data_IF_355680926712
#
_entry.id   IF_355680926712
#
_cell.length_a   1.000
_cell.length_b   1.000
_cell.length_c   1.000
_cell.angle_alpha   90.00
_cell.angle_beta   90.00
_cell.angle_gamma   90.00
#
_symmetry.space_group_name_H-M   'P 1'
#
loop_
_entity.id
_entity.type
_entity.pdbx_description
1 polymer ?
#
# COMPACT_ATOMS: atom_id res chain seq x y z
N UNK A 1 -21.65 -7.73 61.05
CA UNK A 1 -20.50 -7.19 61.60
C UNK A 1 -19.58 -8.01 62.92
N UNK A 2 -18.22 -8.76 62.19
CA UNK A 2 -17.68 -9.62 62.83
C UNK A 2 -17.14 -8.66 64.19
N UNK A 3 -17.34 -9.53 65.30
CA UNK A 3 -17.21 -9.61 66.87
C UNK A 3 -15.53 -9.52 66.90
N UNK A 4 -15.57 -8.41 67.78
CA UNK A 4 -14.06 -7.87 68.16
C UNK A 4 -13.23 -9.36 68.71
N UNK A 5 -12.70 -10.08 68.18
CA UNK A 5 -11.35 -10.90 69.38
C UNK A 5 -10.73 -10.33 69.97
N UNK A 6 -10.79 -9.66 71.00
CA UNK A 6 -9.77 -9.18 71.57
C UNK A 6 -8.83 -10.40 72.47
N UNK A 7 -7.27 -10.03 72.48
CA UNK A 7 -6.75 -10.96 72.63
C UNK A 7 -6.75 -11.78 74.22
N UNK A 8 -7.30 -12.83 74.56
CA UNK A 8 -7.53 -12.56 76.07
C UNK A 8 -6.43 -12.31 76.98
N UNK A 9 -6.61 -11.72 78.09
CA UNK A 9 -5.09 -11.39 79.11
C UNK A 9 -5.43 -12.70 80.15
N UNK A 10 -4.11 -13.29 80.03
CA UNK A 10 -3.88 -14.48 80.72
C UNK A 10 -3.63 -13.79 82.44
N UNK A 11 -4.16 -14.39 82.68
CA UNK A 11 -4.16 -14.43 84.85
C UNK A 11 -2.50 -14.31 85.05
N UNK A 12 -2.21 -13.39 85.50
CA UNK A 12 -0.68 -13.10 85.82
C UNK A 12 0.12 -13.22 85.06
N UNK A 13 -0.19 -12.49 83.42
CA UNK A 13 0.94 -12.17 82.66
C UNK A 13 1.70 -10.72 83.35
N UNK A 14 2.98 -11.07 82.62
CA UNK A 14 4.35 -10.39 83.06
C UNK A 14 3.80 -8.94 82.46
N UNK A 15 4.46 -8.31 82.75
CA UNK A 15 4.43 -6.78 82.45
C UNK A 15 5.02 -6.18 80.92
N UNK A 16 5.53 -7.49 80.05
CA UNK A 16 6.36 -7.90 79.02
C UNK A 16 5.24 -8.42 78.20
N UNK A 17 4.59 -9.59 78.84
CA UNK A 17 3.60 -10.16 78.07
C UNK A 17 2.02 -8.99 77.62
N UNK A 18 2.40 -7.98 78.83
CA UNK A 18 0.78 -7.38 78.90
C UNK A 18 1.55 -6.00 77.73
N UNK A 19 2.08 -5.64 77.57
CA UNK A 19 2.89 -4.64 76.63
C UNK A 19 2.47 -5.54 75.59
N UNK A 20 3.12 -6.82 75.18
CA UNK A 20 2.70 -7.49 73.74
C UNK A 20 1.31 -7.81 73.25
N UNK A 21 0.42 -7.83 74.27
CA UNK A 21 -1.11 -8.14 74.20
C UNK A 21 -1.51 -6.59 73.54
N UNK A 22 -1.66 -5.59 74.39
CA UNK A 22 -1.65 -4.17 73.98
C UNK A 22 -0.85 -4.06 73.11
N UNK A 23 0.37 -4.37 72.21
CA UNK A 23 0.39 -3.94 70.35
C UNK A 23 -0.12 -5.01 70.08
N UNK A 24 -0.45 -5.83 69.68
CA UNK A 24 -1.84 -6.44 69.52
C UNK A 24 -2.96 -6.11 69.30
N UNK A 25 -3.35 -5.49 70.39
CA UNK A 25 -4.41 -4.69 70.19
C UNK A 25 -4.69 -3.50 69.53
N UNK A 26 -3.77 -2.97 69.92
CA UNK A 26 -2.95 -1.89 68.81
C UNK A 26 -3.00 -1.92 67.56
N UNK A 27 -2.40 -2.83 67.18
CA UNK A 27 -2.46 -3.22 66.25
C UNK A 27 -3.71 -3.73 65.40
N UNK A 28 -4.22 -4.15 66.06
CA UNK A 28 -5.82 -4.60 65.41
C UNK A 28 -7.20 -4.16 65.68
N UNK A 29 -6.44 -2.73 66.28
CA UNK A 29 -7.62 -1.50 66.27
C UNK A 29 -6.82 -0.69 65.44
N UNK A 30 -5.67 -0.54 64.57
CA UNK A 30 -4.96 0.09 63.65
C UNK A 30 -5.25 -0.93 61.97
N UNK A 31 -5.59 -2.19 62.20
CA UNK A 31 -6.11 -2.59 61.27
C UNK A 31 -7.25 -2.69 60.89
N UNK A 32 -8.39 -2.19 62.30
CA UNK A 32 -9.63 -1.97 61.69
C UNK A 32 -10.05 -0.01 61.73
N UNK A 33 -9.53 0.80 62.33
CA UNK A 33 -9.70 2.01 62.08
C UNK A 33 -9.60 2.46 60.91
N UNK A 34 -7.78 1.61 60.26
CA UNK A 34 -7.46 2.01 59.21
C UNK A 34 -8.37 1.34 57.91
N UNK A 35 -9.46 0.63 58.19
CA UNK A 35 -10.37 0.28 57.41
C UNK A 35 -10.09 -0.71 56.71
N UNK A 36 -11.06 -2.04 57.12
CA UNK A 36 -10.51 -3.57 56.56
C UNK A 36 -10.67 -3.07 54.83
N UNK A 37 -9.13 -3.10 53.89
CA UNK A 37 -9.94 -3.20 52.64
C UNK A 37 -10.05 -4.34 51.92
N UNK A 38 -11.48 -4.21 52.12
CA UNK A 38 -12.90 -5.59 51.36
C UNK A 38 -13.24 -5.20 50.30
N UNK A 39 -13.96 -5.72 49.49
CA UNK A 39 -13.69 -5.38 47.97
C UNK A 39 -15.51 -4.83 48.35
N UNK A 40 -15.98 -5.17 49.55
CA UNK A 40 -17.20 -4.91 50.02
C UNK A 40 -17.44 -3.21 50.95
N UNK A 41 -16.36 -2.57 51.08
CA UNK A 41 -16.03 -1.51 52.08
C UNK A 41 -15.09 0.01 51.54
N UNK A 42 -14.54 -0.81 50.73
CA UNK A 42 -13.92 0.45 49.83
C UNK A 42 -15.33 1.18 48.87
N UNK A 43 -14.84 2.13 49.17
CA UNK A 43 -15.85 3.34 48.39
C UNK A 43 -14.59 4.24 47.04
N UNK A 44 -13.74 4.87 47.82
CA UNK A 44 -12.73 5.77 47.53
C UNK A 44 -11.59 5.30 47.82
N UNK A 45 -10.42 5.25 46.84
CA UNK A 45 -9.00 4.80 47.20
C UNK A 45 -8.44 5.91 46.45
N UNK A 46 -7.65 7.14 46.91
CA UNK A 46 -6.83 7.65 45.89
C UNK A 46 -7.73 8.24 44.34
N UNK A 47 -8.89 8.43 45.06
CA UNK A 47 -9.76 9.42 44.00
C UNK A 47 -10.27 8.00 42.81
N UNK A 48 -10.23 7.12 43.07
CA UNK A 48 -10.40 5.35 42.87
C UNK A 48 -12.33 5.41 43.19
N UNK A 49 -13.09 5.16 42.47
CA UNK A 49 -14.67 5.05 43.03
C UNK A 49 -14.77 2.97 43.24
N UNK A 50 -14.67 2.29 44.07
CA UNK A 50 -15.04 0.68 43.71
C UNK A 50 -16.02 0.37 44.13
N UNK A 51 -16.90 0.32 42.86
CA UNK A 51 -18.15 -0.36 42.82
C UNK A 51 -18.28 -2.28 43.13
N UNK A 52 -19.56 -2.85 42.99
CA UNK A 52 -19.69 -3.75 43.22
C UNK A 52 -19.07 -4.61 41.85
N UNK A 53 -19.27 -3.99 40.49
CA UNK A 53 -18.65 -4.72 39.12
C UNK A 53 -17.55 -3.33 38.59
N UNK A 54 -17.33 -2.54 38.84
CA UNK A 54 -16.43 -1.60 38.23
C UNK A 54 -15.33 -0.91 39.58
N UNK A 55 -14.05 -0.50 38.76
CA UNK A 55 -13.42 0.22 39.21
C UNK A 55 -12.67 1.17 37.99
N UNK A 56 -13.61 2.38 38.68
CA UNK A 56 -13.08 3.55 37.71
C UNK A 56 -12.71 5.00 38.52
N UNK A 57 -12.34 5.90 37.97
CA UNK A 57 -11.81 7.16 38.66
C UNK A 57 -12.90 7.99 39.18
N UNK A 58 -12.85 8.72 39.64
CA UNK A 58 -13.86 9.38 40.45
C UNK A 58 -15.12 10.20 39.26
N UNK A 59 -14.82 10.92 37.88
CA UNK A 59 -14.97 11.66 37.33
C UNK A 59 -15.49 10.49 36.26
N UNK A 60 -14.90 9.30 36.34
CA UNK A 60 -15.42 8.03 35.14
C UNK A 60 -14.78 7.79 34.27
N UNK A 61 -13.88 8.70 33.85
CA UNK A 61 -13.33 9.20 32.63
C UNK A 61 -12.45 8.03 32.33
N UNK A 62 -12.06 6.79 33.55
CA UNK A 62 -11.19 6.08 33.06
C UNK A 62 -11.68 4.69 34.28
N UNK A 63 -11.69 3.57 33.53
CA UNK A 63 -11.97 2.48 34.18
C UNK A 63 -12.32 1.23 33.78
N UNK A 64 -12.47 0.24 34.59
CA UNK A 64 -12.68 -1.40 34.10
C UNK A 64 -13.66 -1.91 34.86
N UNK A 65 -14.48 -3.18 33.88
CA UNK A 65 -16.03 -3.17 34.31
C UNK A 65 -15.93 -5.21 34.61
N UNK A 66 -16.10 -5.47 35.56
CA UNK A 66 -16.65 -6.83 35.43
C UNK A 66 -18.07 -7.38 35.38
N UNK A 67 -18.74 -6.45 34.79
CA UNK A 67 -19.98 -6.32 34.41
C UNK A 67 -20.14 -7.64 33.63
N UNK A 68 -20.86 -8.67 33.70
CA UNK A 68 -20.87 -9.78 32.37
C UNK A 68 -22.73 -10.26 32.07
N UNK A 69 -22.91 -9.27 31.62
CA UNK A 69 -24.48 -9.90 30.27
C UNK A 69 -24.40 -10.89 29.56
N UNK A 70 -25.15 -11.30 28.76
CA UNK A 70 -25.17 -11.63 27.49
C UNK A 70 -24.83 -10.83 26.49
N UNK A 71 -24.89 -9.85 26.81
CA UNK A 71 -23.82 -9.00 25.52
C UNK A 71 -22.41 -9.27 25.57
N UNK A 72 -21.50 -8.48 24.46
CA UNK A 72 -20.38 -8.13 24.06
C UNK A 72 -19.99 -6.52 25.28
N UNK A 73 -19.78 -6.65 26.45
CA UNK A 73 -19.95 -5.79 27.39
C UNK A 73 -18.43 -4.98 27.44
N UNK A 74 -18.33 -3.55 27.50
CA UNK A 74 -16.98 -3.14 27.88
C UNK A 74 -16.41 -3.55 29.05
N UNK A 75 -14.65 -4.11 28.62
CA UNK A 75 -13.93 -4.49 30.42
C UNK A 75 -12.95 -3.08 30.69
N UNK A 76 -12.59 -2.39 29.54
CA UNK A 76 -11.70 -1.49 29.92
C UNK A 76 -12.34 -0.44 29.12
N UNK A 77 -11.69 0.64 29.76
CA UNK A 77 -12.16 2.42 29.11
C UNK A 77 -11.35 3.73 29.58
N UNK A 78 -11.13 4.31 28.60
CA UNK A 78 -10.59 6.09 28.57
C UNK A 78 -11.38 6.69 27.70
N UNK A 79 -11.38 8.14 28.27
CA UNK A 79 -11.43 9.53 27.60
C UNK A 79 -13.29 9.73 27.85
N UNK A 80 -13.74 9.27 28.50
CA UNK A 80 -15.20 9.37 28.69
C UNK A 80 -16.05 8.58 29.80
N UNK A 81 -16.94 9.56 30.15
CA UNK A 81 -17.73 9.07 31.44
C UNK A 81 -18.92 7.59 31.56
N UNK A 82 -18.86 7.36 30.10
CA UNK A 82 -20.24 6.16 29.60
C UNK A 82 -18.95 5.25 28.94
N UNK A 83 -18.65 4.33 29.07
CA UNK A 83 -17.63 3.04 28.70
C UNK A 83 -18.20 2.53 27.36
N UNK A 84 -19.56 2.55 27.27
CA UNK A 84 -20.20 2.47 25.63
C UNK A 84 -19.58 3.41 24.72
N UNK A 85 -19.64 4.58 25.14
CA UNK A 85 -19.31 6.08 24.18
C UNK A 85 -18.01 6.53 23.85
N UNK A 86 -16.83 5.77 24.78
CA UNK A 86 -15.65 5.78 25.13
C UNK A 86 -14.89 5.79 23.81
N UNK A 87 -13.94 6.97 23.80
CA UNK A 87 -12.79 7.17 22.53
C UNK A 87 -12.23 6.20 22.86
N UNK A 88 -11.44 5.30 23.66
CA UNK A 88 -11.35 4.35 23.70
C UNK A 88 -11.50 2.99 24.76
N UNK A 89 -11.79 1.89 24.30
CA UNK A 89 -12.36 0.85 25.22
C UNK A 89 -12.41 -0.57 24.36
N UNK A 90 -12.15 -1.28 24.87
CA UNK A 90 -11.96 -3.13 25.19
C UNK A 90 -13.47 -4.08 25.75
N UNK A 91 -14.10 -4.39 24.58
CA UNK A 91 -15.21 -5.51 25.15
C UNK A 91 -14.82 -7.09 25.55
N UNK A 92 -15.70 -7.44 25.81
CA UNK A 92 -15.67 -8.85 26.68
C UNK A 92 -15.42 -9.77 25.36
N UNK A 93 -15.37 -9.38 24.16
CA UNK A 93 -15.10 -10.45 22.81
C UNK A 93 -13.55 -9.81 22.20
N UNK A 94 -12.97 -9.27 22.77
CA UNK A 94 -11.82 -8.30 22.83
C UNK A 94 -11.22 -7.11 21.79
N UNK A 95 -12.75 -6.61 21.47
CA UNK A 95 -12.65 -5.73 20.43
C UNK A 95 -12.60 -4.59 21.03
N UNK A 96 -11.72 -3.50 20.31
CA UNK A 96 -10.84 -1.98 20.62
C UNK A 96 -11.62 -0.84 19.76
N UNK A 97 -12.47 -0.47 20.21
CA UNK A 97 -12.05 1.07 20.00
C UNK A 97 -11.27 1.99 20.12
N UNK A 98 -10.41 2.48 19.19
CA UNK A 98 -9.97 4.12 19.49
C UNK A 98 -9.88 5.04 18.85
N UNK A 99 -11.03 5.87 19.03
CA UNK A 99 -10.84 6.98 18.06
C UNK A 99 -9.84 8.30 18.38
N UNK A 100 -9.54 8.58 17.08
CA UNK A 100 -8.15 9.67 17.47
C UNK A 100 -7.29 9.21 18.03
N UNK A 101 -7.01 7.95 17.99
CA UNK A 101 -5.87 7.27 18.83
C UNK A 101 -4.51 7.54 17.75
N UNK A 102 -3.24 8.73 18.11
CA UNK A 102 -2.29 8.35 17.23
C UNK A 102 -1.04 7.18 17.45
N UNK A 103 -1.19 6.36 16.64
CA UNK A 103 -0.49 4.90 16.55
C UNK A 103 0.99 5.35 15.97
N UNK A 104 2.21 4.92 17.10
CA UNK A 104 3.67 4.96 16.69
C UNK A 104 4.23 4.26 16.83
N UNK A 105 5.24 3.94 16.20
CA UNK A 105 6.14 2.62 16.14
C UNK A 105 7.33 2.46 17.33
N UNK A 106 7.97 3.81 16.54
CA UNK A 106 9.36 4.56 17.42
C UNK A 106 9.19 6.05 17.10
N UNK A 107 8.62 6.29 18.58
CA UNK A 107 8.56 7.72 18.84
C UNK A 107 9.75 8.89 18.88
N UNK A 108 10.30 9.25 17.97
CA UNK A 108 11.07 10.29 17.18
C UNK A 108 12.41 9.34 16.88
N UNK A 109 12.53 7.98 16.29
CA UNK A 109 13.15 7.36 15.64
C UNK A 109 13.16 6.57 14.33
N UNK A 110 13.94 5.89 13.87
CA UNK A 110 13.81 5.74 12.14
C UNK A 110 14.08 4.09 12.44
N UNK A 111 13.82 3.14 11.52
CA UNK A 111 12.16 2.93 10.84
C UNK A 111 11.22 3.37 11.92
N UNK A 112 10.04 3.95 11.73
CA UNK A 112 8.70 4.31 11.56
C UNK A 112 7.68 4.06 11.35
N UNK A 113 6.32 3.89 12.15
CA UNK A 113 5.15 3.84 11.69
C UNK A 113 4.39 4.42 12.27
N UNK A 114 3.51 5.46 11.56
CA UNK A 114 2.66 6.55 11.89
C UNK A 114 1.52 6.22 11.19
N UNK A 115 0.06 6.58 12.40
CA UNK A 115 -1.11 6.40 11.91
C UNK A 115 -1.23 7.80 12.94
N UNK A 116 -1.84 9.00 12.11
CA UNK A 116 -2.26 9.81 12.81
C UNK A 116 -3.69 10.59 12.25
N UNK A 117 -4.44 10.96 12.95
CA UNK A 117 -5.76 11.39 12.90
C UNK A 117 -5.56 12.70 12.66
N UNK A 118 -4.56 13.08 12.71
CA UNK A 118 -4.03 14.78 12.54
C UNK A 118 -4.45 15.05 11.05
N UNK A 119 -3.36 13.92 10.84
CA UNK A 119 -2.79 14.61 9.00
C UNK A 119 -3.55 13.43 8.01
N UNK A 120 -4.61 13.16 8.51
CA UNK A 120 -5.50 11.81 7.81
C UNK A 120 -4.56 11.13 6.87
N UNK A 121 -3.28 10.87 7.66
CA UNK A 121 -1.93 9.90 7.07
C UNK A 121 -1.84 8.38 7.40
N UNK A 122 -1.26 7.90 6.80
CA UNK A 122 -0.61 6.63 7.10
C UNK A 122 0.69 6.68 6.12
N UNK A 123 1.98 6.85 7.09
CA UNK A 123 3.15 7.51 7.03
C UNK A 123 4.11 6.00 7.53
N UNK A 124 4.93 4.92 6.71
CA UNK A 124 5.71 4.05 7.10
C UNK A 124 7.14 4.85 6.77
N UNK A 125 7.86 4.93 7.84
CA UNK A 125 9.08 5.80 7.29
C UNK A 125 10.41 4.56 6.97
N UNK A 126 11.22 4.50 6.63
CA UNK A 126 12.36 4.17 6.51
C UNK A 126 13.65 5.17 7.39
N UNK A 127 13.38 6.16 6.90
CA UNK A 127 14.12 7.31 7.62
C UNK A 127 13.50 8.57 7.36
N UNK A 128 13.24 9.83 7.78
CA UNK A 128 13.14 10.76 8.24
C UNK A 128 12.44 11.30 6.89
N UNK A 129 13.41 11.50 5.73
CA UNK A 129 13.09 11.38 4.57
C UNK A 129 12.63 10.49 3.42
N UNK A 130 13.02 9.13 4.11
CA UNK A 130 12.52 8.37 3.21
C UNK A 130 11.42 7.21 3.47
N UNK A 131 10.28 7.48 2.59
CA UNK A 131 8.61 6.62 3.33
C UNK A 131 7.97 6.40 2.55
N UNK A 132 6.73 5.72 2.55
CA UNK A 132 5.67 5.40 1.87
C UNK A 132 4.80 6.09 2.67
N UNK A 133 4.08 7.00 2.03
CA UNK A 133 2.76 7.83 2.46
C UNK A 133 1.58 7.86 1.41
N UNK A 134 0.59 7.29 2.92
CA UNK A 134 -1.07 7.79 2.09
C UNK A 134 -1.68 8.30 2.84
N UNK A 135 -2.49 9.22 2.15
CA UNK A 135 -3.61 9.93 2.89
C UNK A 135 -4.36 10.88 1.39
N UNK A 136 -4.77 11.99 2.10
CA UNK A 136 -5.69 12.91 1.08
C UNK A 136 -4.72 14.29 0.87
N UNK A 137 -4.43 14.55 -0.31
CA UNK A 137 -4.52 15.84 -1.01
C UNK A 137 -5.52 17.09 -0.35
N UNK A 138 -4.97 17.91 0.39
CA UNK A 138 -5.81 18.46 0.71
C UNK A 138 -6.80 17.99 1.45
N UNK A 139 -7.00 16.48 1.76
CA UNK A 139 -8.36 16.37 2.60
C UNK A 139 -9.39 15.85 1.85
N UNK A 140 -9.04 16.05 0.25
CA UNK A 140 -9.94 16.07 -0.55
C UNK A 140 -9.82 14.85 -1.70
N UNK A 141 -8.35 14.82 -2.44
CA UNK A 141 -8.04 13.62 -3.47
C UNK A 141 -6.82 12.84 -2.56
N UNK A 142 -7.39 11.40 -2.76
CA UNK A 142 -6.43 10.48 -1.90
C UNK A 142 -5.26 10.34 -3.15
N UNK A 143 -3.94 10.03 -1.93
CA UNK A 143 -2.49 10.23 -2.74
C UNK A 143 -1.90 9.08 -1.87
N UNK A 144 -1.19 8.40 -2.84
CA UNK A 144 -0.17 7.47 -1.99
C UNK A 144 1.35 8.11 -2.85
N UNK A 145 1.68 8.60 -1.68
CA UNK A 145 3.39 9.08 -2.26
C UNK A 145 4.35 8.25 -1.95
N UNK A 146 5.39 7.89 -2.71
CA UNK A 146 6.18 7.37 -2.56
C UNK A 146 7.95 7.50 -2.16
N UNK A 147 8.07 7.97 -1.19
CA UNK A 147 9.28 8.87 -0.97
C UNK A 147 10.80 8.52 -0.66
N UNK A 148 11.59 8.77 -1.03
CA UNK A 148 13.32 7.94 -1.47
C UNK A 148 14.03 9.69 -1.06
N UNK A 149 14.51 9.80 0.34
CA UNK A 149 15.12 10.96 0.52
C UNK A 149 13.87 12.21 -0.01
N UNK A 150 15.07 12.72 -0.69
CA UNK A 150 14.04 14.20 -1.40
C UNK A 150 13.47 13.39 -2.26
N UNK A 151 13.10 12.32 -3.27
CA UNK A 151 12.39 11.81 -4.69
C UNK A 151 11.03 11.30 -3.94
N UNK A 152 9.78 11.97 -4.37
CA UNK A 152 8.59 11.47 -4.45
C UNK A 152 7.92 10.80 -5.39
N UNK A 153 7.08 9.83 -5.51
CA UNK A 153 6.74 9.34 -6.84
C UNK A 153 5.06 9.08 -6.35
N UNK A 154 4.12 10.28 -6.76
CA UNK A 154 2.56 10.31 -6.07
C UNK A 154 2.07 9.41 -7.02
N UNK A 155 0.80 8.76 -6.77
CA UNK A 155 -0.36 8.19 -7.35
C UNK A 155 -1.34 9.00 -6.84
N UNK A 156 -2.07 9.98 -7.19
CA UNK A 156 -2.85 11.01 -7.40
C UNK A 156 -4.27 10.92 -8.43
N UNK A 157 -5.68 10.60 -8.01
CA UNK A 157 -6.90 10.46 -8.62
C UNK A 157 -7.72 11.55 -8.34
N UNK A 158 -7.95 12.42 -9.01
CA UNK A 158 -9.07 13.91 -9.27
C UNK A 158 -10.17 13.20 -10.46
N UNK A 159 -10.13 12.80 -11.51
CA UNK A 159 -10.68 12.63 -12.31
C UNK A 159 -10.08 11.29 -13.53
N UNK A 160 -9.59 12.62 -14.34
CA UNK A 160 -8.81 12.17 -15.36
C UNK A 160 -7.34 11.72 -14.95
N UNK A 161 -6.59 10.80 -15.08
CA UNK A 161 -4.84 10.88 -14.77
C UNK A 161 -4.35 10.42 -16.33
N UNK A 162 -3.48 11.02 -16.48
CA UNK A 162 -2.04 11.79 -17.51
C UNK A 162 -0.86 11.74 -17.24
N UNK A 163 -0.08 11.05 -17.89
CA UNK A 163 1.50 11.03 -18.09
C UNK A 163 1.38 11.73 -19.37
N UNK A 164 1.88 13.04 -19.47
CA UNK A 164 2.38 13.04 -20.78
C UNK A 164 4.00 13.69 -20.38
N UNK A 165 4.46 14.02 -21.92
CA UNK A 165 6.23 14.43 -22.27
C UNK A 165 6.56 15.16 -23.37
N UNK A 166 7.50 15.98 -23.43
CA UNK A 166 8.27 16.73 -24.32
C UNK A 166 9.24 16.22 -24.86
N UNK A 167 10.03 15.21 -24.51
CA UNK A 167 11.18 13.73 -24.15
C UNK A 167 10.53 12.51 -24.23
N UNK A 168 11.27 11.18 -23.98
CA UNK A 168 10.93 9.84 -23.98
C UNK A 168 10.75 10.12 -22.63
N UNK A 169 9.31 9.70 -22.27
CA UNK A 169 8.80 9.08 -21.23
C UNK A 169 9.39 7.54 -20.90
N UNK A 170 10.30 7.27 -20.01
CA UNK A 170 11.07 6.08 -20.05
C UNK A 170 9.95 5.90 -18.53
N UNK A 171 8.99 5.52 -19.26
CA UNK A 171 7.94 4.94 -17.85
C UNK A 171 8.91 3.38 -18.96
N UNK A 172 9.07 2.60 -17.87
CA UNK A 172 10.24 2.37 -18.12
C UNK A 172 10.44 1.47 -16.83
N UNK A 173 10.90 -0.02 -17.06
CA UNK A 173 11.39 -0.58 -15.61
C UNK A 173 13.26 -0.11 -15.97
N UNK A 174 13.67 0.05 -14.51
CA UNK A 174 15.24 0.18 -15.01
C UNK A 174 15.60 -1.11 -14.21
N UNK A 175 14.65 -1.92 -14.26
CA UNK A 175 14.83 -3.59 -14.46
C UNK A 175 14.56 -4.37 -15.54
N UNK A 176 15.51 -5.21 -16.49
CA UNK A 176 14.96 -5.91 -17.15
C UNK A 176 13.78 -6.29 -17.40
N UNK A 177 13.16 -6.42 -18.98
CA UNK A 177 11.88 -6.84 -19.18
C UNK A 177 10.65 -6.29 -18.69
N UNK A 178 10.34 -4.97 -18.04
CA UNK A 178 9.83 -4.61 -17.44
C UNK A 178 8.77 -3.38 -18.20
N UNK A 179 8.09 -3.11 -18.00
CA UNK A 179 6.86 -2.62 -19.27
C UNK A 179 6.32 -1.51 -18.83
N UNK A 180 5.91 -0.53 -19.86
CA UNK A 180 4.32 0.08 -20.08
C UNK A 180 3.81 -0.38 -20.19
N UNK A 181 2.43 0.36 -19.92
CA UNK A 181 1.36 0.02 -20.32
C UNK A 181 0.32 1.93 -20.52
N UNK A 182 -0.28 1.40 -21.83
CA UNK A 182 -0.83 2.90 -21.53
C UNK A 182 -2.18 2.79 -21.84
N UNK A 183 -3.19 2.83 -21.15
CA UNK A 183 -4.56 2.30 -21.48
C UNK A 183 -5.60 3.70 -21.22
N UNK A 184 -6.67 3.80 -22.14
CA UNK A 184 -7.28 4.51 -22.17
C UNK A 184 -8.41 3.79 -23.44
N UNK A 185 -9.57 4.64 -23.64
CA UNK A 185 -10.73 4.01 -24.47
C UNK A 185 -10.05 4.67 -25.84
N UNK A 186 -9.43 5.30 -25.84
CA UNK A 186 -8.50 5.83 -27.15
C UNK A 186 -7.36 5.93 -26.58
N UNK A 187 -6.36 4.85 -27.37
CA UNK A 187 -4.92 4.71 -26.96
C UNK A 187 -4.00 5.57 -28.26
N UNK A 188 -4.34 7.22 -28.25
CA UNK A 188 -3.15 7.44 -29.29
C UNK A 188 -1.73 7.44 -29.51
N UNK A 189 -1.40 6.58 -30.16
CA UNK A 189 -0.15 6.62 -30.77
C UNK A 189 0.25 7.39 -32.13
N UNK A 190 1.14 8.49 -31.93
CA UNK A 190 1.14 9.28 -33.04
C UNK A 190 1.88 9.02 -34.10
N UNK A 191 3.37 8.10 -34.07
CA UNK A 191 4.02 7.48 -34.71
C UNK A 191 4.71 5.81 -34.41
N UNK A 192 4.88 5.32 -35.10
CA UNK A 192 5.31 3.69 -34.64
C UNK A 192 6.87 3.82 -34.89
N UNK A 193 7.59 5.02 -35.39
CA UNK A 193 8.82 4.75 -36.48
C UNK A 193 9.70 4.73 -35.06
N UNK A 194 9.62 4.96 -33.42
CA UNK A 194 10.49 4.27 -32.78
C UNK A 194 9.74 3.44 -31.72
N UNK A 195 8.64 2.28 -32.30
CA UNK A 195 8.63 1.27 -31.15
C UNK A 195 9.31 0.45 -32.06
N UNK A 196 10.44 -0.33 -31.25
CA UNK A 196 11.26 -1.20 -30.97
C UNK A 196 11.51 -1.95 -29.80
N UNK A 197 11.98 -3.22 -30.21
CA UNK A 197 12.91 -3.81 -28.50
C UNK A 197 14.27 -3.06 -28.38
N UNK A 198 14.18 -2.62 -27.09
CA UNK A 198 15.36 -1.42 -26.65
C UNK A 198 16.42 -2.30 -26.76
N UNK A 199 16.70 -3.58 -26.58
CA UNK A 199 18.08 -4.30 -26.44
C UNK A 199 18.39 -5.59 -27.55
N UNK A 200 17.81 -4.93 -28.51
CA UNK A 200 18.24 -6.12 -29.69
C UNK A 200 18.85 -4.93 -31.06
N UNK A 201 20.60 -4.88 -30.72
CA UNK A 201 21.12 -3.76 -31.67
C UNK A 201 20.80 -4.32 -33.11
N UNK A 202 20.89 -3.11 -33.63
CA UNK A 202 20.14 -3.05 -35.26
C UNK A 202 19.01 -3.76 -35.72
N UNK A 203 18.07 -4.27 -34.54
CA UNK A 203 16.34 -4.69 -34.79
C UNK A 203 15.65 -3.36 -35.63
N UNK A 204 14.97 -3.41 -36.66
CA UNK A 204 14.25 -1.87 -37.21
C UNK A 204 13.21 -1.69 -36.58
N UNK A 205 12.64 -0.27 -36.27
CA UNK A 205 11.09 0.64 -36.25
C UNK A 205 9.87 -0.67 -36.24
N UNK A 206 8.86 -0.50 -35.95
CA UNK A 206 7.57 -1.13 -36.51
C UNK A 206 7.21 -0.73 -37.71
N UNK A 207 7.52 0.73 -37.49
CA UNK A 207 7.27 1.33 -38.93
C UNK A 207 7.73 0.63 -40.25
N UNK A 208 9.22 0.74 -40.50
CA UNK A 208 9.91 0.35 -41.04
C UNK A 208 9.83 -1.06 -41.77
N UNK A 209 9.42 -1.74 -40.40
CA UNK A 209 8.88 -3.23 -40.97
C UNK A 209 7.41 -3.36 -40.89
N UNK A 210 7.03 -2.76 -41.14
CA UNK A 210 5.54 -2.52 -41.72
C UNK A 210 5.66 -2.44 -43.32
N UNK A 211 6.35 -1.39 -43.71
CA UNK A 211 6.20 -0.56 -44.94
C UNK A 211 6.96 -1.60 -46.00
N UNK A 212 8.31 -2.23 -45.42
CA UNK A 212 8.95 -3.33 -45.90
C UNK A 212 7.87 -4.43 -46.77
N UNK A 213 7.33 -4.80 -45.65
CA UNK A 213 5.89 -6.09 -46.19
C UNK A 213 5.21 -5.48 -47.29
N UNK A 214 4.59 -3.95 -46.83
CA UNK A 214 3.85 -3.49 -47.66
C UNK A 214 4.40 -3.31 -49.56
N UNK A 215 5.57 -3.13 -49.33
CA UNK A 215 6.10 -2.63 -50.38
C UNK A 215 6.52 -4.52 -51.01
N UNK A 216 6.90 -5.57 -50.45
CA UNK A 216 6.90 -6.70 -51.10
C UNK A 216 5.91 -7.30 -51.40
N UNK A 217 4.62 -6.46 -50.94
CA UNK A 217 3.30 -7.34 -51.71
C UNK A 217 3.07 -6.62 -52.62
N UNK A 218 3.16 -5.54 -52.84
CA UNK A 218 3.00 -4.35 -54.14
C UNK A 218 4.17 -4.64 -55.33
N UNK A 219 5.55 -5.38 -54.81
CA UNK A 219 6.39 -5.91 -55.58
C UNK A 219 6.01 -7.22 -56.21
N UNK A 220 5.26 -8.21 -55.68
CA UNK A 220 4.91 -8.77 -56.82
C UNK A 220 4.47 -8.37 -58.08
N UNK A 221 4.72 -7.55 -58.62
CA UNK A 221 5.21 -6.81 -59.45
C UNK A 221 5.63 -8.05 -60.61
N UNK A 222 5.50 -8.08 -61.61
CA UNK A 222 5.91 -9.24 -62.91
C UNK A 222 7.42 -8.61 -62.84
N UNK A 223 7.96 -9.78 -62.14
CA UNK A 223 9.53 -10.00 -62.52
C UNK A 223 9.55 -9.97 -63.75
N UNK A 224 10.02 -9.24 -64.92
CA UNK A 224 10.14 -8.65 -66.16
C UNK A 224 9.09 -9.05 -66.83
N UNK A 225 8.18 -8.11 -67.15
CA UNK A 225 8.23 -7.82 -69.07
C UNK A 225 9.36 -7.67 -69.41
N UNK A 226 10.16 -8.90 -69.33
CA UNK A 226 11.67 -8.91 -70.10
C UNK A 226 11.74 -9.47 -71.23
N UNK A 227 12.46 -9.11 -71.54
CA UNK A 227 13.25 -10.01 -73.37
C UNK A 227 14.44 -10.89 -72.86
N UNK A 228 14.37 -11.51 -72.83
CA UNK A 228 15.18 -12.61 -72.51
C UNK A 228 16.25 -13.02 -73.63
N UNK A 229 17.30 -12.97 -73.69
CA UNK A 229 17.75 -13.36 -74.40
C UNK A 229 18.06 -15.46 -75.17
N UNK A 230 17.24 -15.65 -74.60
CA UNK A 230 16.75 -17.60 -74.48
C UNK A 230 18.10 -18.05 -74.74
N UNK A 231 19.45 -17.72 -74.15
CA UNK A 231 21.06 -17.99 -74.86
C UNK A 231 21.18 -17.69 -76.15
N UNK A 232 20.50 -16.62 -76.86
CA UNK A 232 21.80 -15.93 -77.88
C UNK A 232 21.63 -14.88 -78.12
N UNK A 233 22.76 -14.07 -77.63
CA UNK A 233 23.07 -12.44 -77.22
C UNK A 233 21.71 -11.92 -78.29
N UNK A 234 21.37 -10.54 -78.27
CA UNK A 234 20.24 -9.72 -78.51
C UNK A 234 21.03 -8.93 -79.52
N UNK A 235 21.31 -8.91 -80.40
CA UNK A 235 22.02 -8.12 -81.40
C UNK A 235 22.06 -8.85 -82.19
N UNK A 236 22.75 -10.30 -82.15
CA UNK A 236 23.69 -11.11 -83.15
C UNK A 236 23.06 -11.35 -84.24
N UNK A 237 23.44 -10.20 -85.62
CA UNK A 237 23.06 -10.47 -86.72
C UNK A 237 23.27 -12.45 -87.15
N UNK A 238 21.94 -12.91 -87.51
CA UNK A 238 21.96 -14.39 -88.37
C UNK A 238 21.68 -14.15 -89.63
N UNK A 239 23.06 -14.47 -90.39
CA UNK A 239 22.33 -14.20 -91.90
C UNK A 239 21.22 -15.93 -92.24
N UNK A 240 20.47 -15.13 -93.17
CA UNK A 240 19.33 -15.61 -93.49
C UNK A 240 19.58 -16.34 -94.49
N UNK A 241 19.01 -17.39 -94.82
CA UNK A 241 19.59 -18.14 -95.87
C UNK A 241 19.10 -18.15 -97.62
N UNK A 242 18.70 -17.14 -97.51
CA UNK A 242 19.25 -16.28 -99.05
C UNK A 242 19.80 -15.53 -98.82
N UNK A 243 20.89 -15.46 -98.38
CA UNK A 243 22.22 -14.37 -98.38
C UNK A 243 21.59 -12.89 -97.61
N UNK A 244 20.56 -12.46 -96.71
CA UNK A 244 20.79 -11.56 -96.28
C UNK A 244 20.57 -11.61 -94.48
N UNK A 245 20.27 -10.86 -93.85
CA UNK A 245 20.49 -11.10 -92.23
C UNK A 245 19.22 -10.83 -91.27
N UNK A 246 18.92 -10.76 -90.52
CA UNK A 246 18.11 -10.52 -89.41
C UNK A 246 18.74 -10.41 -88.30
N UNK A 247 18.44 -9.09 -87.23
CA UNK A 247 19.01 -9.03 -85.87
C UNK A 247 18.03 -9.75 -84.63
N UNK A 248 18.97 -10.99 -83.85
CA UNK A 248 17.97 -11.16 -83.45
C UNK A 248 17.68 -10.46 -81.35
N UNK A 249 16.35 -10.19 -81.72
CA UNK A 249 15.50 -9.79 -80.50
C UNK A 249 15.53 -10.13 -79.21
N UNK A 250 15.43 -10.99 -78.75
CA UNK A 250 15.10 -12.10 -77.82
C UNK A 250 13.64 -12.04 -77.56
N UNK A 251 13.33 -12.79 -76.49
CA UNK A 251 11.73 -13.63 -76.11
C UNK A 251 11.24 -12.47 -75.16
N UNK A 252 10.12 -11.75 -75.93
CA UNK A 252 9.53 -10.80 -75.10
C UNK A 252 8.61 -11.22 -74.40
N UNK A 253 8.41 -11.15 -72.69
CA UNK A 253 7.19 -11.78 -71.95
C UNK A 253 7.00 -10.22 -71.60
N UNK A 254 5.78 -9.76 -72.26
CA UNK A 254 4.81 -8.85 -71.95
C UNK A 254 4.73 -8.12 -70.06
N UNK A 255 4.77 -6.87 -69.58
CA UNK A 255 5.16 -6.83 -68.19
C UNK A 255 3.18 -6.27 -67.73
N UNK A 256 2.95 -7.45 -66.51
CA UNK A 256 1.59 -7.08 -66.52
C UNK A 256 1.63 -6.72 -64.12
N UNK A 257 1.38 -5.95 -64.53
CA UNK A 257 0.99 -5.70 -63.11
C UNK A 257 -0.36 -5.90 -62.29
N UNK A 258 -0.57 -5.93 -61.14
CA UNK A 258 -1.86 -5.94 -60.05
C UNK A 258 -1.84 -3.99 -59.66
N UNK A 259 -2.72 -4.07 -59.68
CA UNK A 259 -3.40 -2.86 -58.18
C UNK A 259 -3.60 -3.91 -56.96
N UNK A 260 -2.37 -3.79 -56.12
CA UNK A 260 -2.80 -4.25 -54.81
C UNK A 260 -3.36 -2.60 -54.29
N UNK A 261 -4.42 -2.89 -53.65
CA UNK A 261 -5.14 -1.37 -52.58
C UNK A 261 -4.72 -0.83 -51.37
#
# INVERSE_FOLDING_TARGET
MGLLNLPRIPRGASPEQMANIYNQAIEEMEHRVNGFLQSSNIQEVGGWKVGQTELESKDKDVGMSTVDTSGDDVRFWAGGSNPDTAPWRVTKSGKMTATGAKIESNPGGYPNIVLDPSDDSIVVYFAADKYVGMGAIFGVTPEVKLVNGTKAADITMSTNFQLLTNANIDIGTITPGGKVNILGDNVFVDSFSYLKPADVPGFPSLSSQLSQKAIAGANTSSAGGGTFNGGIPIGTVLATAGGGSVTWNGISIPSHSHNQN
#
